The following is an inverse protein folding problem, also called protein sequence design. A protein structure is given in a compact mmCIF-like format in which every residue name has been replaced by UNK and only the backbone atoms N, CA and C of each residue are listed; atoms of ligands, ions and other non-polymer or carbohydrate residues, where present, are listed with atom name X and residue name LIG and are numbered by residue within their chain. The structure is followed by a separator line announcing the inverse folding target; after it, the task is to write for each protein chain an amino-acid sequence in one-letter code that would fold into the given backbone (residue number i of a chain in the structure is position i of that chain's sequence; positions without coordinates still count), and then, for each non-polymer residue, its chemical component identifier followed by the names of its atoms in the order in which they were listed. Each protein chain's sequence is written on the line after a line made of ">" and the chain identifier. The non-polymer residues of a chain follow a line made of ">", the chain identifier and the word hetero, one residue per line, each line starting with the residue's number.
data_IF_839717000708
#
_entry.id   IF_839717000708
#
_cell.length_a   1.000
_cell.length_b   1.000
_cell.length_c   1.000
_cell.angle_alpha   90.00
_cell.angle_beta   90.00
_cell.angle_gamma   90.00
#
_symmetry.space_group_name_H-M   'P 1'
#
loop_
_entity.id
_entity.type
_entity.pdbx_description
1 polymer ?
#
# COMPACT_ATOMS: atom_id res chain seq x y z
N UNK A 1 -27.50 -22.25 35.19
CA UNK A 1 -27.67 -20.64 34.45
C UNK A 1 -26.51 -20.13 33.95
N UNK A 2 -25.57 -20.00 35.11
CA UNK A 2 -24.54 -18.72 35.07
C UNK A 2 -23.53 -19.85 34.21
N UNK A 3 -23.14 -21.16 34.41
CA UNK A 3 -22.12 -21.81 33.24
C UNK A 3 -22.59 -21.76 32.04
N UNK A 4 -23.83 -21.41 31.39
CA UNK A 4 -24.42 -21.63 29.90
C UNK A 4 -23.94 -20.34 29.42
N UNK A 5 -23.91 -19.16 30.55
CA UNK A 5 -23.89 -17.83 29.98
C UNK A 5 -22.62 -17.36 29.89
N UNK A 6 -21.81 -18.07 30.91
CA UNK A 6 -20.40 -17.64 30.54
C UNK A 6 -19.86 -18.46 28.96
N UNK A 7 -19.85 -19.66 28.97
CA UNK A 7 -19.93 -20.38 28.00
C UNK A 7 -20.20 -19.75 26.35
N UNK A 8 -21.40 -18.97 26.80
CA UNK A 8 -22.10 -18.10 25.30
C UNK A 8 -21.25 -16.75 24.96
N UNK A 9 -20.76 -16.39 26.11
CA UNK A 9 -19.74 -14.62 25.95
C UNK A 9 -18.78 -15.31 25.91
N UNK A 10 -18.13 -16.03 25.79
CA UNK A 10 -16.97 -17.42 25.84
C UNK A 10 -17.03 -16.96 24.25
N UNK A 11 -17.60 -18.16 23.58
CA UNK A 11 -18.20 -18.27 22.54
C UNK A 11 -17.94 -17.08 21.61
N UNK A 12 -18.98 -16.25 21.84
CA UNK A 12 -19.13 -15.18 21.38
C UNK A 12 -18.40 -13.98 21.16
N UNK A 13 -16.90 -14.33 22.27
CA UNK A 13 -15.76 -13.30 21.97
C UNK A 13 -14.82 -13.66 21.41
N UNK A 14 -14.70 -15.44 20.97
CA UNK A 14 -13.87 -15.97 19.97
C UNK A 14 -14.65 -15.66 18.72
N UNK A 15 -15.55 -15.82 18.48
CA UNK A 15 -16.54 -15.83 17.13
C UNK A 15 -16.26 -14.68 16.89
N UNK A 16 -16.29 -13.02 17.26
CA UNK A 16 -15.76 -11.70 17.49
C UNK A 16 -14.10 -11.72 17.17
N UNK A 17 -13.54 -12.39 17.53
CA UNK A 17 -12.21 -12.46 17.26
C UNK A 17 -11.32 -12.79 16.40
N UNK A 18 -12.09 -13.95 15.93
CA UNK A 18 -11.96 -14.61 14.76
C UNK A 18 -12.28 -14.26 13.61
N UNK A 19 -13.72 -13.02 13.44
CA UNK A 19 -13.54 -12.40 12.27
C UNK A 19 -13.25 -10.83 12.74
N UNK A 20 -13.07 -10.33 13.53
CA UNK A 20 -11.66 -8.93 12.95
C UNK A 20 -10.35 -9.00 13.48
N UNK A 21 -9.62 -10.11 12.68
CA UNK A 21 -8.42 -9.94 12.40
C UNK A 21 -8.58 -10.69 11.30
N UNK A 22 -9.18 -10.16 9.89
CA UNK A 22 -8.84 -10.05 8.40
C UNK A 22 -7.34 -9.38 8.61
N UNK A 23 -5.79 -9.48 8.50
CA UNK A 23 -4.94 -9.17 8.41
C UNK A 23 -4.75 -8.85 6.67
N UNK A 24 -5.41 -7.78 6.11
CA UNK A 24 -5.37 -7.43 5.34
C UNK A 24 -4.03 -7.86 4.08
N UNK A 25 -2.87 -7.39 4.85
CA UNK A 25 -1.56 -6.95 4.03
C UNK A 25 -0.52 -7.86 5.17
N UNK A 26 -0.50 -8.82 5.10
CA UNK A 26 0.93 -9.50 5.54
C UNK A 26 1.90 -8.82 5.85
N UNK A 27 3.22 -9.13 6.93
CA UNK A 27 4.58 -8.72 6.98
C UNK A 27 5.03 -9.44 5.59
N UNK A 28 6.11 -9.26 4.90
CA UNK A 28 6.88 -9.97 4.08
C UNK A 28 7.90 -8.88 3.11
N UNK A 29 8.28 -9.22 1.86
CA UNK A 29 8.90 -9.00 0.98
C UNK A 29 7.59 -8.86 -0.33
N UNK A 30 7.51 -8.31 -0.89
CA UNK A 30 6.85 -7.67 -2.16
C UNK A 30 7.38 -6.74 -2.86
N UNK A 31 6.69 -7.13 -4.14
CA UNK A 31 6.56 -6.57 -5.38
C UNK A 31 5.33 -5.52 -5.41
N UNK A 32 4.66 -4.38 -5.95
CA UNK A 32 3.68 -4.35 -5.62
C UNK A 32 3.29 -3.07 -7.11
N UNK A 33 2.08 -3.61 -7.55
CA UNK A 33 1.82 -2.76 -9.09
C UNK A 33 0.13 -2.27 -8.49
N UNK A 34 -0.12 -1.53 -9.91
CA UNK A 34 -1.53 -1.30 -9.61
C UNK A 34 -2.18 -1.74 -10.91
N UNK A 35 -3.44 -2.49 -10.79
CA UNK A 35 -4.40 -2.92 -11.63
C UNK A 35 -5.67 -3.53 -11.09
N UNK A 36 -7.27 -3.76 -11.97
CA UNK A 36 -8.03 -3.75 -11.81
C UNK A 36 -8.95 -4.92 -12.73
N UNK A 37 -8.20 -6.05 -12.55
CA UNK A 37 -8.43 -7.71 -13.06
C UNK A 37 -7.80 -7.90 -14.15
N UNK A 38 -7.25 -9.00 -14.21
CA UNK A 38 -6.13 -9.77 -14.94
C UNK A 38 -4.91 -9.35 -14.75
N UNK A 39 -3.70 -10.77 -14.88
CA UNK A 39 -2.44 -10.20 -14.81
C UNK A 39 -2.03 -10.15 -16.29
N UNK A 40 -1.75 -8.65 -16.34
CA UNK A 40 -1.11 -8.25 -17.73
C UNK A 40 0.19 -8.61 -17.77
N UNK A 41 0.69 -9.15 -18.90
CA UNK A 41 2.20 -9.59 -19.30
C UNK A 41 3.25 -8.29 -18.77
N UNK A 42 2.70 -7.16 -19.10
CA UNK A 42 3.25 -5.82 -18.49
C UNK A 42 3.26 -5.09 -17.10
N UNK A 43 3.34 -5.75 -16.39
CA UNK A 43 2.87 -5.35 -14.64
C UNK A 43 4.44 -4.34 -14.76
N UNK A 44 3.84 -2.63 -14.08
CA UNK A 44 5.09 -1.85 -13.80
C UNK A 44 4.92 -1.85 -11.77
N UNK A 45 6.03 -2.01 -11.45
CA UNK A 45 6.13 -2.38 -10.17
C UNK A 45 6.70 -0.76 -9.72
N UNK A 46 6.19 -0.36 -8.60
CA UNK A 46 6.95 0.71 -7.68
C UNK A 46 8.02 0.39 -7.90
N UNK A 47 9.20 1.47 -7.75
CA UNK A 47 10.42 1.34 -8.04
C UNK A 47 10.76 2.72 -6.95
N UNK A 48 11.64 2.10 -5.90
CA UNK A 48 12.14 3.42 -5.44
C UNK A 48 13.51 4.05 -6.30
N UNK A 49 13.58 5.45 -6.54
CA UNK A 49 14.68 5.42 -7.42
C UNK A 49 15.98 6.14 -6.56
N UNK A 50 16.83 5.42 -6.92
CA UNK A 50 18.28 5.94 -6.17
C UNK A 50 18.75 7.30 -6.39
N UNK A 51 18.18 8.52 -6.93
CA UNK A 51 18.68 9.80 -7.16
C UNK A 51 17.95 10.77 -5.93
N UNK A 52 18.74 10.85 -5.48
CA UNK A 52 18.83 11.90 -4.40
C UNK A 52 18.09 12.90 -4.34
N UNK A 53 18.11 13.47 -5.49
CA UNK A 53 17.47 14.79 -6.16
C UNK A 53 15.88 15.08 -6.15
N UNK A 54 15.59 13.69 -6.32
CA UNK A 54 13.98 13.43 -6.78
C UNK A 54 13.56 12.52 -5.10
N UNK A 55 13.90 11.63 -5.31
CA UNK A 55 13.89 10.42 -4.03
C UNK A 55 12.67 9.98 -4.62
N UNK A 56 12.02 9.54 -5.69
CA UNK A 56 10.87 9.63 -5.97
C UNK A 56 10.27 8.38 -6.21
N UNK A 57 9.27 7.82 -6.09
CA UNK A 57 8.75 6.40 -6.69
C UNK A 57 8.07 6.31 -7.72
N UNK A 58 8.64 5.65 -8.97
CA UNK A 58 7.98 5.43 -9.78
C UNK A 58 8.01 3.84 -10.28
N UNK A 59 6.63 3.69 -11.58
CA UNK A 59 6.49 2.61 -11.96
C UNK A 59 7.54 2.09 -13.17
N UNK A 60 7.70 0.87 -13.08
CA UNK A 60 8.95 0.61 -14.42
C UNK A 60 8.65 -1.42 -14.64
N UNK A 61 8.29 -1.86 -15.99
CA UNK A 61 8.75 -3.02 -15.81
C UNK A 61 9.87 -3.82 -15.43
N UNK A 62 9.33 -5.19 -14.90
CA UNK A 62 10.64 -5.82 -14.37
C UNK A 62 11.59 -5.97 -15.44
N UNK A 63 12.86 -5.68 -14.74
CA UNK A 63 14.36 -5.42 -15.27
C UNK A 63 15.30 -5.64 -14.81
N UNK A 64 16.42 -4.76 -15.01
CA UNK A 64 17.68 -4.89 -14.51
C UNK A 64 17.39 -4.07 -13.21
N UNK A 65 16.44 -2.99 -12.98
CA UNK A 65 16.41 -2.41 -11.73
C UNK A 65 15.70 -3.09 -10.42
N UNK A 66 15.57 -4.37 -10.87
CA UNK A 66 14.42 -4.99 -9.88
C UNK A 66 14.66 -5.63 -8.57
N UNK A 67 15.80 -4.86 -8.36
CA UNK A 67 16.44 -4.87 -6.91
C UNK A 67 15.54 -3.41 -5.89
N UNK A 68 15.23 -2.53 -6.87
CA UNK A 68 14.36 -1.24 -6.25
C UNK A 68 13.33 -1.56 -6.04
N UNK A 69 12.83 -2.32 -6.70
CA UNK A 69 11.18 -2.86 -6.77
C UNK A 69 10.83 -3.93 -5.70
N UNK A 70 11.84 -4.24 -4.96
CA UNK A 70 11.50 -5.51 -3.78
C UNK A 70 11.34 -4.08 -2.63
N UNK A 71 10.40 -4.59 -1.59
CA UNK A 71 9.62 -3.49 -0.54
C UNK A 71 9.41 -4.83 0.28
N UNK A 72 10.00 -3.94 1.61
CA UNK A 72 9.71 -4.85 3.10
C UNK A 72 8.31 -4.39 3.07
N UNK A 73 7.22 -4.99 3.66
CA UNK A 73 5.84 -4.59 4.02
C UNK A 73 6.17 -5.25 5.50
N UNK A 74 5.75 -3.84 6.81
CA UNK A 74 5.24 -4.66 7.97
C UNK A 74 4.40 -4.03 8.81
N UNK A 75 3.46 -5.48 9.01
CA UNK A 75 2.03 -5.20 10.04
C UNK A 75 2.49 -4.48 10.64
N UNK A 76 1.65 -3.55 11.32
CA UNK A 76 1.58 -3.02 12.66
C UNK A 76 0.05 -3.38 13.74
N UNK A 77 -0.40 -4.15 13.26
CA UNK A 77 -1.68 -4.37 13.53
C UNK A 77 -3.35 -2.49 12.88
N UNK A 78 -4.06 -3.59 13.08
CA UNK A 78 -4.91 -2.02 13.03
C UNK A 78 -5.08 -2.06 11.26
N UNK A 79 -4.74 -2.76 10.24
CA UNK A 79 -4.57 -2.83 9.39
C UNK A 79 -3.28 -1.42 8.64
N UNK A 80 -2.66 -1.26 9.78
CA UNK A 80 -1.41 -0.30 9.69
C UNK A 80 -0.49 -0.83 9.09
N UNK A 81 0.20 -0.49 8.02
CA UNK A 81 2.05 -1.02 7.69
C UNK A 81 3.00 -0.07 7.22
N UNK A 82 3.78 -0.13 7.12
CA UNK A 82 5.08 0.71 7.01
C UNK A 82 5.73 -0.07 5.49
N UNK A 83 5.78 0.63 4.87
CA UNK A 83 6.74 -0.12 3.43
C UNK A 83 8.33 0.47 3.22
N UNK A 84 9.55 -0.46 3.60
CA UNK A 84 10.78 -0.18 3.24
C UNK A 84 11.10 -0.66 2.15
N UNK A 85 12.14 0.14 1.20
CA UNK A 85 12.78 0.01 0.09
C UNK A 85 13.83 -0.93 0.82
N UNK A 86 13.94 -2.41 -0.08
CA UNK A 86 15.63 -2.95 0.23
C UNK A 86 16.16 -2.64 -0.42
N UNK A 87 15.55 -1.88 -1.76
CA UNK A 87 17.22 -1.63 -2.56
C UNK A 87 17.81 -0.24 -2.34
N UNK A 88 16.87 0.92 -1.69
CA UNK A 88 17.36 1.85 -0.99
C UNK A 88 17.74 2.02 0.66
N UNK A 89 17.88 1.40 1.24
CA UNK A 89 18.30 0.43 2.40
C UNK A 89 17.86 1.38 3.51
N UNK A 90 16.86 1.52 4.90
CA UNK A 90 17.17 2.50 5.78
C UNK A 90 15.67 3.30 5.11
N UNK A 91 15.37 3.18 4.02
CA UNK A 91 14.37 4.16 3.63
C UNK A 91 12.81 3.70 3.06
N UNK A 92 11.81 4.96 3.35
CA UNK A 92 10.41 4.07 3.62
C UNK A 92 9.81 4.80 2.18
N UNK A 93 8.83 3.86 2.07
CA UNK A 93 7.48 4.91 1.00
C UNK A 93 6.99 5.54 2.02
N UNK A 94 7.53 7.37 1.32
CA UNK A 94 6.86 8.37 2.77
C UNK A 94 5.82 9.46 1.65
N UNK A 95 5.80 10.30 1.86
CA UNK A 95 5.51 12.02 1.50
C UNK A 95 6.75 12.14 0.96
N UNK A 96 6.75 12.78 -0.21
CA UNK A 96 8.20 13.55 -0.47
C UNK A 96 8.81 15.20 -0.62
N UNK A 97 9.24 15.14 -1.21
CA UNK A 97 9.50 16.88 -0.76
C UNK A 97 8.76 17.93 -0.88
N UNK A 98 7.56 17.42 -1.33
CA UNK A 98 5.88 18.45 -1.61
C UNK A 98 5.59 17.88 -0.34
N UNK A 99 5.39 17.12 0.83
CA UNK A 99 4.64 16.71 1.38
C UNK A 99 3.80 15.59 1.52
N UNK A 100 2.36 15.55 1.63
CA UNK A 100 1.22 14.93 1.86
C UNK A 100 0.17 15.98 1.47
N UNK A 101 -0.17 16.24 0.10
CA UNK A 101 -0.92 17.14 -0.78
C UNK A 101 -1.39 16.37 -1.79
N UNK A 102 -2.77 16.73 -2.18
CA UNK A 102 -3.12 16.43 -3.51
C UNK A 102 -2.05 16.50 -4.91
N UNK A 103 -1.97 15.60 -5.48
CA UNK A 103 -0.93 15.45 -6.30
C UNK A 103 0.72 15.49 -6.13
N UNK A 104 0.60 15.60 -4.57
CA UNK A 104 2.40 15.40 -4.31
C UNK A 104 2.61 14.42 -4.72
N UNK A 105 4.09 14.27 -5.12
CA UNK A 105 4.06 12.49 -5.30
C UNK A 105 5.42 11.98 -3.99
N UNK A 106 5.10 10.81 -4.24
CA UNK A 106 5.62 9.92 -2.92
C UNK A 106 7.12 9.97 -3.21
N UNK A 107 8.02 9.78 -1.74
CA UNK A 107 9.38 9.45 -2.17
C UNK A 107 9.84 7.99 -1.41
N UNK A 108 10.90 8.12 -1.37
CA UNK A 108 11.64 7.27 -0.27
C UNK A 108 12.60 7.97 0.20
N UNK A 109 12.27 8.04 2.08
CA UNK A 109 13.09 9.00 2.76
C UNK A 109 13.44 8.32 3.91
N UNK A 110 13.64 8.46 4.68
CA UNK A 110 13.76 7.77 6.61
C UNK A 110 12.71 8.19 7.14
N UNK A 111 11.62 8.69 6.53
CA UNK A 111 10.54 9.15 7.40
C UNK A 111 9.70 7.67 7.68
N UNK A 112 9.80 7.04 8.49
CA UNK A 112 8.78 5.51 8.69
C UNK A 112 7.14 6.27 8.48
N UNK A 113 6.70 6.20 7.33
CA UNK A 113 5.34 6.65 6.99
C UNK A 113 4.70 5.19 7.47
N UNK A 114 3.35 5.62 8.81
CA UNK A 114 2.26 4.62 8.59
C UNK A 114 1.08 4.41 7.51
N UNK A 115 0.97 3.81 6.71
CA UNK A 115 -0.08 3.22 5.80
C UNK A 115 -1.40 3.07 6.21
N UNK A 116 -2.93 3.16 6.14
CA UNK A 116 -3.64 2.75 6.34
C UNK A 116 -4.35 2.07 5.09
N UNK A 117 -4.41 0.49 5.27
CA UNK A 117 -4.51 -0.38 4.48
C UNK A 117 -5.75 -0.65 4.49
N UNK A 118 -6.96 -1.03 3.26
CA UNK A 118 -8.16 -1.13 2.87
C UNK A 118 -8.21 -2.31 1.65
N UNK A 119 -8.95 -3.46 2.04
CA UNK A 119 -8.72 -4.48 0.91
C UNK A 119 -10.15 -3.66 -0.18
N UNK A 120 -9.36 -3.97 -1.56
CA UNK A 120 -10.61 -3.28 -1.99
C UNK A 120 -11.13 -4.13 -3.48
N UNK A 121 -10.65 -5.24 -3.53
CA UNK A 121 -11.10 -6.57 -3.81
C UNK A 121 -9.98 -7.68 -3.09
N UNK A 122 -11.00 -8.97 -3.41
CA UNK A 122 -10.73 -9.96 -2.68
C UNK A 122 -10.22 -11.31 -3.81
N UNK A 123 -10.16 -12.68 -3.18
CA UNK A 123 -9.24 -13.59 -4.04
C UNK A 123 -8.66 -13.29 -4.93
N UNK A 124 -8.14 -14.15 -6.17
CA UNK A 124 -7.25 -14.10 -7.02
C UNK A 124 -6.90 -12.57 -7.11
N UNK A 125 -7.86 -11.74 -7.14
CA UNK A 125 -7.70 -10.55 -7.44
C UNK A 125 -7.10 -9.36 -6.62
N UNK A 126 -7.03 -10.05 -5.82
CA UNK A 126 -6.97 -9.27 -4.32
C UNK A 126 -6.21 -8.05 -4.28
N UNK A 127 -6.53 -6.75 -4.17
CA UNK A 127 -5.83 -5.61 -4.08
C UNK A 127 -6.31 -4.91 -2.80
N UNK A 128 -5.48 -3.68 -2.71
CA UNK A 128 -5.39 -2.92 -1.67
C UNK A 128 -4.61 -1.57 -1.88
N UNK A 129 -5.97 -0.32 -1.00
CA UNK A 129 -5.92 0.63 -0.90
C UNK A 129 -4.92 1.23 0.11
N UNK A 130 -3.83 2.08 -0.39
CA UNK A 130 -2.94 2.77 0.37
C UNK A 130 -2.99 3.93 1.26
N UNK A 131 -4.05 4.62 2.28
CA UNK A 131 -4.30 5.46 2.69
C UNK A 131 -3.39 6.50 3.25
N UNK A 132 -2.70 7.38 3.80
CA UNK A 132 -2.59 8.66 4.39
C UNK A 132 -3.07 8.93 5.66
N UNK A 133 -2.39 8.27 6.46
CA UNK A 133 -3.80 8.50 8.05
C UNK A 133 -4.02 9.54 8.76
N UNK A 134 -3.85 10.84 7.98
CA UNK A 134 -4.08 12.04 8.29
C UNK A 134 -5.09 12.35 7.02
N UNK A 135 -6.22 13.13 7.90
CA UNK A 135 -7.13 14.15 6.11
C UNK A 135 -6.45 15.10 6.02
N UNK A 136 -6.06 15.59 5.20
CA UNK A 136 -5.63 16.67 4.26
C UNK A 136 -6.65 17.42 3.53
N UNK A 137 -7.16 19.34 3.89
CA UNK A 137 -8.49 19.73 3.37
C UNK A 137 -9.51 18.77 3.74
N UNK A 138 -9.76 17.98 4.91
CA UNK A 138 -11.16 17.25 5.26
C UNK A 138 -11.14 16.07 4.52
N UNK A 139 -10.11 15.79 3.41
CA UNK A 139 -9.93 14.51 2.60
C UNK A 139 -8.96 13.41 3.20
N UNK A 140 -9.35 12.19 2.55
CA UNK A 140 -8.79 11.53 2.91
C UNK A 140 -7.49 11.08 1.35
N UNK A 141 -5.78 10.98 1.60
CA UNK A 141 -5.47 10.89 0.46
C UNK A 141 -4.83 9.61 0.47
N UNK A 142 -4.81 9.15 -0.79
CA UNK A 142 -4.69 7.72 -1.32
C UNK A 142 -3.36 7.35 -1.89
N UNK A 143 -2.54 6.44 -1.62
CA UNK A 143 -1.63 6.38 -2.57
C UNK A 143 -1.78 5.71 -4.38
N UNK A 144 -1.29 6.59 -5.38
CA UNK A 144 -2.00 6.60 -6.70
C UNK A 144 -1.00 6.38 -7.75
N UNK A 145 -0.96 6.21 -8.92
CA UNK A 145 -0.34 7.41 -9.76
C UNK A 145 -0.64 8.08 -10.65
N UNK A 146 0.15 8.83 -11.39
CA UNK A 146 -0.19 10.15 -11.87
C UNK A 146 -0.30 9.66 -13.65
N UNK A 147 -1.62 9.70 -13.96
CA UNK A 147 -1.65 9.38 -15.28
C UNK A 147 -1.69 10.66 -16.50
N UNK A 148 -1.36 11.76 -15.84
CA UNK A 148 -1.27 12.91 -16.41
C UNK A 148 -0.35 13.28 -17.23
N UNK A 149 1.17 12.69 -16.65
CA UNK A 149 2.38 12.70 -17.17
C UNK A 149 2.50 11.49 -18.40
N UNK A 150 1.98 11.99 -19.34
CA UNK A 150 1.66 10.85 -20.86
C UNK A 150 3.41 10.22 -20.87
N UNK A 151 4.20 10.66 -20.83
CA UNK A 151 5.76 10.18 -21.03
C UNK A 151 5.63 9.04 -19.67
N UNK A 152 6.08 7.69 -20.25
CA UNK A 152 6.67 6.86 -18.82
C UNK A 152 8.02 6.77 -18.51
N UNK A 153 8.24 6.86 -16.95
CA UNK A 153 7.62 5.94 -16.10
C UNK A 153 6.59 7.15 -15.46
N UNK A 154 5.56 6.68 -14.97
CA UNK A 154 4.59 6.84 -14.12
C UNK A 154 5.13 7.63 -12.56
N UNK A 155 4.71 8.87 -12.06
CA UNK A 155 5.18 9.14 -10.69
C UNK A 155 4.46 8.27 -9.28
N UNK A 156 3.99 7.62 -8.60
CA UNK A 156 3.26 7.45 -7.32
C UNK A 156 3.28 8.91 -6.37
N UNK A 157 1.94 9.20 -6.58
CA UNK A 157 1.33 10.49 -5.99
C UNK A 157 0.32 10.47 -5.29
N UNK A 158 -0.26 11.53 -3.86
CA UNK A 158 -1.44 11.49 -3.37
C UNK A 158 -1.86 11.90 -4.30
N UNK A 159 -3.84 11.26 -4.18
CA UNK A 159 -4.86 11.22 -4.57
C UNK A 159 -5.52 11.84 -3.51
N UNK A 160 -6.79 12.26 -3.69
CA UNK A 160 -7.97 12.37 -2.79
C UNK A 160 -9.10 11.38 -3.03
N UNK A 161 -9.14 10.57 -2.25
CA UNK A 161 -10.09 9.72 -1.93
C UNK A 161 -11.76 10.02 -2.94
N UNK A 162 -11.69 9.36 -3.50
CA UNK A 162 -13.38 9.68 -4.27
C UNK A 162 -13.84 8.37 -3.72
N UNK A 163 -15.61 8.71 -3.79
CA UNK A 163 -16.18 7.64 -3.37
C UNK A 163 -16.84 6.67 -4.14
N UNK A 164 -16.42 6.94 -5.60
CA UNK A 164 -17.33 5.80 -6.57
C UNK A 164 -15.78 4.92 -7.35
N UNK A 165 -14.80 5.38 -7.29
CA UNK A 165 -13.78 4.16 -7.93
C UNK A 165 -13.30 3.30 -7.16
N UNK A 166 -14.53 2.12 -7.34
CA UNK A 166 -14.65 0.89 -7.07
C UNK A 166 -13.49 -0.35 -8.09
N UNK A 167 -12.40 -0.86 -7.64
CA UNK A 167 -11.68 -1.91 -8.01
C UNK A 167 -10.01 -1.37 -8.60
N UNK A 168 -9.87 -0.40 -8.27
CA UNK A 168 -8.38 0.21 -8.52
C UNK A 168 -7.77 0.00 -7.27
N UNK A 169 -6.66 -0.81 -7.04
CA UNK A 169 -5.64 -0.88 -5.99
C UNK A 169 -4.33 -1.55 -6.51
N UNK A 170 -3.65 -1.30 -5.44
CA UNK A 170 -2.07 -1.98 -5.18
C UNK A 170 -1.90 -3.64 -4.99
N UNK A 171 -1.90 -4.27 -5.88
CA UNK A 171 -1.57 -5.97 -5.64
C UNK A 171 -0.12 -5.97 -5.43
N UNK A 172 -0.10 -7.18 -4.18
CA UNK A 172 1.20 -7.41 -3.77
C UNK A 172 1.53 -8.48 -4.08
N UNK A 173 2.61 -9.06 -4.66
CA UNK A 173 3.30 -10.46 -4.65
C UNK A 173 4.26 -10.17 -3.82
N UNK A 174 4.36 -11.71 -3.70
CA UNK A 174 5.28 -12.04 -2.85
C UNK A 174 6.56 -12.14 -3.73
N UNK A 175 7.72 -11.75 -2.87
CA UNK A 175 9.29 -12.34 -2.96
C UNK A 175 9.37 -13.29 -2.60
N UNK A 176 9.78 -14.53 -3.11
CA UNK A 176 10.34 -15.94 -2.10
C UNK A 176 11.78 -15.38 -1.93
#
# INVERSE_FOLDING_TARGET
>A
MRLVILALVILLALVQAVLSAEIYLPSGEYRFYYGNFQVPRTHRFATAEPNARTGSVRTFPLNKRSKFQIWKVKHLGNNVVTIESKGARCKYLSPGRSGALPGAYLGVTTTKQRFKVTRVAGGPFTSYELAYPRKVFNKTLIVSYDYKDKEEPYYLNFVSRRNEEHGWGWKFSRVK
#
